data_IF_070449252668
#
_entry.id   IF_070449252668
#
_cell.length_a   1.000
_cell.length_b   1.000
_cell.length_c   1.000
_cell.angle_alpha   90.00
_cell.angle_beta   90.00
_cell.angle_gamma   90.00
#
_symmetry.space_group_name_H-M   'P 1'
#
loop_
_entity.id
_entity.type
_entity.pdbx_description
1 polymer ?
#
# COMPACT_ATOMS: atom_id res chain seq x y z
N UNK A 1 6.25 -0.62 4.67
CA UNK A 1 4.97 0.40 5.39
C UNK A 1 4.93 0.53 6.68
N UNK A 2 4.40 0.70 7.63
CA UNK A 2 4.39 0.78 8.96
C UNK A 2 3.31 -0.04 9.53
N UNK A 3 3.31 -1.47 8.97
CA UNK A 3 2.09 -2.53 8.85
C UNK A 3 0.72 -1.98 8.84
N UNK A 4 0.15 -0.91 7.87
CA UNK A 4 -0.69 -0.34 7.74
C UNK A 4 -0.93 -0.59 6.09
N UNK A 5 -1.75 -1.62 5.66
CA UNK A 5 -1.88 -1.90 4.31
C UNK A 5 -2.17 -0.64 3.43
N UNK A 6 -3.33 0.34 4.00
CA UNK A 6 -3.71 1.24 3.41
C UNK A 6 -1.91 1.89 2.33
N UNK A 7 -2.94 2.77 1.65
CA UNK A 7 -1.69 3.80 0.69
C UNK A 7 -1.55 5.35 1.50
N UNK A 8 -0.57 5.59 1.68
CA UNK A 8 -0.31 6.68 2.64
C UNK A 8 0.18 7.89 1.33
N UNK A 9 0.13 9.12 1.92
CA UNK A 9 1.08 10.56 1.21
C UNK A 9 0.83 10.96 2.14
N UNK A 10 1.72 12.09 1.96
CA UNK A 10 1.31 13.58 2.82
C UNK A 10 1.19 14.60 2.23
N UNK A 11 0.30 15.62 2.90
CA UNK A 11 0.18 16.69 2.43
C UNK A 11 0.70 18.14 3.22
N UNK A 12 1.84 18.70 2.85
CA UNK A 12 3.22 19.39 3.10
C UNK A 12 2.24 21.25 3.03
N UNK A 13 2.16 21.33 3.68
CA UNK A 13 2.21 23.07 4.08
C UNK A 13 2.87 24.19 4.62
N UNK A 14 2.90 25.54 4.98
CA UNK A 14 3.76 26.13 5.34
C UNK A 14 3.57 26.18 6.94
N UNK A 15 4.23 24.82 7.87
CA UNK A 15 4.41 25.22 8.89
C UNK A 15 3.71 23.55 9.27
N UNK A 16 3.09 22.89 8.37
CA UNK A 16 2.31 21.78 8.97
C UNK A 16 3.03 20.12 7.91
N UNK A 17 2.46 19.25 8.54
CA UNK A 17 2.43 18.16 7.42
C UNK A 17 1.33 16.79 7.73
N UNK A 18 0.89 16.82 7.38
CA UNK A 18 -0.45 16.07 7.38
C UNK A 18 -0.64 14.41 6.72
N UNK A 19 -0.28 13.17 7.11
CA UNK A 19 -0.45 11.79 7.13
C UNK A 19 -1.32 11.73 6.15
N UNK A 20 -1.91 11.56 5.52
CA UNK A 20 -3.23 10.59 5.07
C UNK A 20 -2.98 9.22 4.68
N UNK A 21 -4.25 8.51 4.78
CA UNK A 21 -4.71 6.93 4.78
C UNK A 21 -5.23 6.88 3.75
N UNK A 22 -5.38 6.11 2.68
CA UNK A 22 -6.22 6.04 1.79
C UNK A 22 -6.39 4.33 1.54
N UNK A 23 -7.65 3.87 2.03
CA UNK A 23 -8.04 2.75 1.67
C UNK A 23 -8.18 2.44 0.15
N UNK A 24 -7.50 1.23 -0.21
CA UNK A 24 -7.51 0.60 -1.72
C UNK A 24 -7.84 -0.63 -2.04
N UNK A 25 -8.27 -1.24 -3.09
CA UNK A 25 -8.30 -2.91 -2.83
C UNK A 25 -6.82 -3.24 -3.43
N UNK A 26 -6.47 -3.77 -2.52
CA UNK A 26 -4.99 -4.20 -2.42
C UNK A 26 -5.56 -5.82 -2.97
N UNK A 27 -6.11 -6.50 -2.94
CA UNK A 27 -6.88 -7.84 -3.09
C UNK A 27 -6.43 -7.97 -5.04
N UNK A 28 -7.12 -6.74 -5.54
CA UNK A 28 -7.26 -6.47 -6.95
C UNK A 28 -5.53 -6.28 -7.16
N UNK A 29 -5.22 -6.04 -6.81
CA UNK A 29 -3.96 -5.63 -6.76
C UNK A 29 -2.80 -6.73 -7.09
N UNK A 30 -3.10 -7.14 -5.82
CA UNK A 30 -2.24 -8.58 -6.08
C UNK A 30 -2.98 -9.86 -6.77
N UNK A 31 -4.13 -10.05 -7.70
CA UNK A 31 -4.71 -10.77 -8.03
C UNK A 31 -3.84 -10.72 -9.72
N UNK A 32 -3.26 -9.56 -10.03
CA UNK A 32 -2.96 -8.93 -11.07
C UNK A 32 -1.23 -9.28 -10.90
N UNK A 33 -0.75 -9.73 -9.48
CA UNK A 33 0.31 -9.68 -9.85
C UNK A 33 0.78 -10.92 -9.56
N UNK A 34 -0.13 -11.76 -9.22
CA UNK A 34 -0.62 -13.49 -9.55
C UNK A 34 -0.29 -13.79 -10.88
N UNK A 35 -1.18 -12.94 -11.66
CA UNK A 35 -1.27 -13.64 -13.30
C UNK A 35 -0.02 -13.21 -13.61
N UNK A 36 0.69 -12.26 -13.51
CA UNK A 36 2.01 -11.50 -13.63
C UNK A 36 2.95 -12.53 -13.30
N UNK A 37 2.99 -13.48 -12.47
CA UNK A 37 3.61 -14.22 -12.15
C UNK A 37 5.10 -13.84 -11.28
N UNK A 38 4.50 -12.61 -10.45
CA UNK A 38 5.06 -12.00 -9.39
C UNK A 38 5.51 -12.98 -8.25
N UNK A 39 6.96 -12.61 -7.50
CA UNK A 39 7.22 -13.40 -6.47
C UNK A 39 6.14 -13.46 -5.19
N UNK A 40 5.76 -14.89 -4.52
CA UNK A 40 4.51 -14.98 -3.33
C UNK A 40 4.47 -13.72 -2.45
N UNK A 41 6.20 -13.17 -1.82
CA UNK A 41 6.85 -12.78 -0.97
C UNK A 41 5.91 -10.97 -1.62
N UNK A 42 6.31 -10.79 -2.68
CA UNK A 42 5.64 -9.69 -3.10
C UNK A 42 4.34 -8.98 -2.94
N UNK A 43 3.64 -9.99 -2.94
CA UNK A 43 1.94 -10.04 -3.37
C UNK A 43 1.41 -10.23 -1.53
N UNK A 44 1.88 -10.69 -0.59
CA UNK A 44 1.71 -11.06 0.71
C UNK A 44 2.20 -9.77 1.39
N UNK A 45 3.28 -9.16 1.17
CA UNK A 45 3.51 -8.06 1.49
C UNK A 45 2.04 -6.57 1.55
N UNK A 46 1.31 -6.80 0.45
CA UNK A 46 0.30 -5.65 0.09
C UNK A 46 -0.13 -5.71 1.56
N UNK A 47 -1.02 -6.86 1.88
CA UNK A 47 -1.92 -7.27 2.88
C UNK A 47 -1.19 -6.55 4.24
N UNK A 48 0.19 -7.11 4.53
CA UNK A 48 0.75 -7.31 5.40
C UNK A 48 1.33 -5.56 5.93
N UNK A 49 0.97 -4.63 5.11
CA UNK A 49 1.71 -3.04 5.69
C UNK A 49 2.98 -3.09 5.58
N UNK A 50 3.75 -4.03 4.91
CA UNK A 50 5.13 -4.44 5.06
C UNK A 50 6.28 -3.99 3.92
#
# INVERSE_FOLDING_TARGET
RDRDPRAAYAVLTAGEVEIIRVDYNFRETQRKMREAGLPKLLIERLEKGI
#
